data_IF_993254479729
#
_entry.id   IF_993254479729
#
_cell.length_a   1.000
_cell.length_b   1.000
_cell.length_c   1.000
_cell.angle_alpha   90.00
_cell.angle_beta   90.00
_cell.angle_gamma   90.00
#
_symmetry.space_group_name_H-M   'P 1'
#
loop_
_entity.id
_entity.type
_entity.pdbx_description
1 polymer ?
#
# COMPACT_ATOMS: atom_id res chain seq x y z
N UNK A 1 30.01 3.89 7.56
CA UNK A 1 28.99 2.87 6.74
C UNK A 1 27.86 3.74 7.23
N UNK A 2 26.56 3.84 5.98
CA UNK A 2 24.97 4.50 6.30
C UNK A 2 24.42 3.64 7.69
N UNK A 3 24.73 2.91 7.95
CA UNK A 3 23.87 1.67 8.35
C UNK A 3 23.54 2.54 9.15
N UNK A 4 22.47 2.01 9.80
CA UNK A 4 21.34 2.52 10.49
C UNK A 4 21.04 1.82 12.36
N UNK A 5 21.03 2.10 13.25
CA UNK A 5 20.71 1.34 14.24
C UNK A 5 19.18 1.81 14.44
N UNK A 6 18.68 0.18 14.44
CA UNK A 6 17.20 0.17 13.92
C UNK A 6 16.76 -0.89 14.99
N UNK A 7 15.23 -1.25 15.69
CA UNK A 7 14.57 -2.08 16.29
C UNK A 7 13.81 -3.09 15.47
N UNK A 8 14.57 -4.45 15.30
CA UNK A 8 14.22 -5.40 14.41
C UNK A 8 13.96 -6.83 14.93
N UNK A 9 12.67 -7.33 15.09
CA UNK A 9 12.80 -8.42 16.08
C UNK A 9 13.33 -8.65 17.21
N UNK A 10 12.68 -7.60 18.08
CA UNK A 10 13.05 -7.53 19.60
C UNK A 10 14.66 -7.06 19.81
N UNK A 11 15.63 -6.78 18.24
CA UNK A 11 16.97 -6.17 19.25
C UNK A 11 16.88 -5.10 18.38
N UNK A 12 17.91 -4.45 18.92
CA UNK A 12 18.50 -3.30 18.31
C UNK A 12 19.90 -3.98 17.46
N UNK A 13 19.44 -3.40 15.87
CA UNK A 13 21.03 -3.99 15.27
C UNK A 13 20.76 -2.87 14.06
N UNK A 14 22.83 -2.95 13.50
CA UNK A 14 22.85 -2.24 12.36
C UNK A 14 22.49 -2.86 11.04
N UNK A 15 21.73 -1.65 10.19
CA UNK A 15 21.27 -2.42 9.32
C UNK A 15 21.78 -1.28 7.87
N UNK A 16 21.36 -2.27 6.88
CA UNK A 16 21.67 -1.10 5.68
C UNK A 16 19.78 -1.56 5.29
N UNK A 17 19.32 -0.40 4.58
CA UNK A 17 18.01 -1.06 3.56
C UNK A 17 18.11 -0.90 2.69
N UNK A 18 17.22 -1.50 1.75
CA UNK A 18 17.21 -1.17 0.16
C UNK A 18 15.58 -1.55 -0.23
N UNK A 19 15.55 -1.53 -1.35
CA UNK A 19 14.42 -2.03 -2.02
C UNK A 19 14.88 -2.78 -2.85
N UNK A 20 14.28 -3.74 -3.38
CA UNK A 20 14.26 -4.54 -4.93
C UNK A 20 13.14 -4.59 -5.65
N UNK A 21 12.96 -4.48 -6.64
CA UNK A 21 11.94 -4.70 -8.21
C UNK A 21 12.26 -6.07 -8.65
N UNK A 22 11.89 -7.10 -8.14
CA UNK A 22 11.56 -8.32 -9.09
C UNK A 22 10.98 -8.57 -10.54
N UNK A 23 10.75 -8.88 -11.47
CA UNK A 23 10.08 -9.80 -12.49
C UNK A 23 9.13 -11.06 -11.61
N UNK A 24 8.11 -11.05 -12.63
CA UNK A 24 7.01 -11.97 -11.83
C UNK A 24 7.99 -13.52 -12.03
N UNK A 25 8.96 -13.87 -12.16
CA UNK A 25 10.05 -14.86 -12.54
C UNK A 25 11.39 -14.72 -11.37
N UNK A 26 11.15 -13.63 -10.12
CA UNK A 26 12.14 -13.49 -9.05
C UNK A 26 13.33 -12.88 -9.53
N UNK A 27 13.02 -12.33 -10.86
CA UNK A 27 14.37 -12.23 -11.60
C UNK A 27 14.69 -10.43 -11.32
N UNK A 28 16.01 -10.05 -10.49
CA UNK A 28 16.15 -9.03 -9.83
C UNK A 28 16.07 -7.71 -11.37
N UNK A 29 15.51 -6.57 -10.80
CA UNK A 29 15.64 -5.74 -12.33
C UNK A 29 16.44 -4.55 -11.63
N UNK A 30 15.75 -3.71 -10.56
CA UNK A 30 16.45 -2.15 -9.73
C UNK A 30 17.03 -2.71 -8.20
N UNK A 31 17.92 -2.60 -7.52
CA UNK A 31 18.32 -1.85 -6.18
C UNK A 31 18.41 -0.97 -5.85
N UNK A 32 17.79 -0.28 -5.25
CA UNK A 32 17.91 0.70 -4.18
C UNK A 32 18.47 1.24 -2.77
N UNK A 33 19.39 1.36 -2.60
CA UNK A 33 19.75 1.96 -1.43
C UNK A 33 19.07 2.89 -0.80
N UNK A 34 18.11 2.85 -0.24
CA UNK A 34 17.07 3.89 0.06
C UNK A 34 17.33 4.69 0.98
N UNK A 35 18.57 4.09 2.58
CA UNK A 35 18.63 4.89 3.66
C UNK A 35 20.51 5.48 3.31
N UNK A 36 20.93 5.62 2.01
CA UNK A 36 21.89 6.09 1.17
C UNK A 36 21.87 7.53 1.61
N UNK A 37 23.16 8.23 1.25
CA UNK A 37 23.08 10.09 1.28
C UNK A 37 22.82 10.22 -0.11
N UNK A 38 23.20 9.39 -1.09
CA UNK A 38 22.75 10.08 -2.76
C UNK A 38 21.40 9.56 -2.57
N UNK A 39 20.80 8.47 -2.68
CA UNK A 39 19.61 8.33 -2.67
C UNK A 39 18.65 9.14 -2.15
N UNK A 40 19.25 9.86 -0.61
CA UNK A 40 18.03 11.00 -0.07
C UNK A 40 18.53 12.22 -0.87
N UNK A 41 19.75 12.81 -1.20
CA UNK A 41 20.01 13.40 -2.08
C UNK A 41 19.11 14.05 -2.94
N UNK A 42 18.73 12.91 -3.91
CA UNK A 42 18.24 12.66 -5.14
C UNK A 42 16.66 12.85 -5.41
N UNK A 43 16.27 12.46 -4.02
CA UNK A 43 14.73 12.28 -3.87
C UNK A 43 14.84 13.76 -2.14
N UNK A 44 14.61 14.82 -1.66
CA UNK A 44 14.53 15.80 -1.08
C UNK A 44 13.23 15.46 -0.32
N UNK A 45 12.14 15.14 -0.95
CA UNK A 45 11.03 14.86 -0.41
C UNK A 45 10.92 14.03 0.57
N UNK A 46 11.83 13.13 0.73
CA UNK A 46 11.46 11.63 1.65
C UNK A 46 11.36 11.66 2.71
N UNK A 47 10.37 10.89 2.93
CA UNK A 47 9.67 10.70 4.79
C UNK A 47 11.05 10.64 5.21
N UNK A 48 11.56 10.86 6.53
CA UNK A 48 12.26 9.96 7.27
C UNK A 48 11.69 10.25 8.80
N UNK A 49 11.78 9.13 9.12
CA UNK A 49 11.39 9.01 10.58
C UNK A 49 11.89 7.91 11.33
N UNK A 50 11.55 7.62 12.73
CA UNK A 50 12.04 6.55 13.50
C UNK A 50 10.46 5.58 13.74
N UNK A 51 10.62 4.30 13.66
CA UNK A 51 9.93 3.24 13.97
C UNK A 51 9.17 3.08 15.59
N UNK A 52 10.18 3.58 16.02
CA UNK A 52 9.60 3.36 17.73
C UNK A 52 10.12 4.76 18.09
N UNK A 53 9.70 4.91 19.66
CA UNK A 53 10.04 5.81 20.69
C UNK A 53 11.32 6.29 21.10
N UNK A 54 12.01 4.89 20.57
CA UNK A 54 13.18 4.62 21.77
C UNK A 54 14.37 5.66 20.85
N UNK A 55 15.52 6.52 21.48
CA UNK A 55 16.05 7.60 21.43
C UNK A 55 17.14 6.96 20.71
N UNK A 56 17.61 5.61 21.24
CA UNK A 56 18.76 4.45 20.18
C UNK A 56 18.63 4.42 18.83
N UNK A 57 17.03 4.72 18.33
CA UNK A 57 17.07 4.03 17.09
C UNK A 57 17.14 5.25 16.22
N UNK A 58 17.82 5.38 15.05
CA UNK A 58 17.96 6.12 13.99
C UNK A 58 16.93 6.08 13.04
N UNK A 59 16.71 7.49 12.64
CA UNK A 59 15.62 7.78 11.78
C UNK A 59 15.62 7.04 10.54
N UNK A 60 14.76 6.43 9.80
CA UNK A 60 15.19 5.57 8.32
C UNK A 60 14.20 6.35 7.63
N UNK A 61 14.01 5.48 6.05
CA UNK A 61 13.50 6.11 5.46
C UNK A 61 12.16 4.81 5.05
N UNK A 62 10.89 5.92 5.08
CA UNK A 62 9.07 4.58 4.91
C UNK A 62 9.53 3.78 4.15
N UNK A 63 8.80 2.61 4.40
CA UNK A 63 8.83 1.52 3.56
C UNK A 63 8.36 2.21 2.64
N UNK A 64 6.72 2.94 2.76
CA UNK A 64 5.74 3.29 1.60
C UNK A 64 6.05 3.99 0.62
N UNK A 65 6.65 5.55 1.57
CA UNK A 65 7.63 6.34 1.34
C UNK A 65 8.48 5.90 -0.09
N UNK A 66 9.27 4.95 0.40
CA UNK A 66 10.40 5.37 -0.88
C UNK A 66 10.05 4.26 -2.04
N UNK A 67 8.97 3.40 -2.09
CA UNK A 67 8.41 2.91 -3.40
C UNK A 67 8.42 3.59 -4.63
N UNK A 68 7.59 4.94 -4.22
CA UNK A 68 7.42 6.35 -5.90
C UNK A 68 8.97 6.19 -6.01
N UNK A 69 9.92 6.62 -5.18
CA UNK A 69 11.36 7.30 -5.78
C UNK A 69 11.83 6.40 -6.15
N UNK A 70 11.88 4.41 -5.74
CA UNK A 70 12.36 3.60 -6.36
C UNK A 70 11.84 3.58 -7.97
N UNK A 71 10.39 2.93 -7.54
CA UNK A 71 9.68 2.79 -9.30
C UNK A 71 10.09 4.44 -10.09
N UNK A 72 10.41 5.44 -9.88
CA UNK A 72 10.74 6.68 -10.49
C UNK A 72 12.26 6.35 -11.36
N UNK A 73 12.66 5.90 -10.18
CA UNK A 73 14.34 5.61 -10.92
C UNK A 73 14.23 4.83 -11.40
N UNK A 74 13.73 3.57 -11.02
CA UNK A 74 13.54 2.47 -12.50
C UNK A 74 13.04 2.89 -13.37
N UNK A 75 12.10 3.32 -13.71
CA UNK A 75 11.47 3.78 -15.01
C UNK A 75 12.06 4.62 -15.78
N UNK A 76 12.84 6.11 -15.31
CA UNK A 76 13.82 6.54 -16.05
C UNK A 76 15.31 5.99 -16.16
N UNK A 77 15.38 4.78 -15.73
CA UNK A 77 16.59 3.95 -16.10
C UNK A 77 15.79 2.73 -17.25
N UNK A 78 14.99 2.63 -17.20
CA UNK A 78 14.26 2.03 -17.99
C UNK A 78 12.74 1.84 -18.73
N UNK A 79 13.29 3.19 -19.55
CA UNK A 79 11.79 4.07 -20.43
C UNK A 79 11.18 2.77 -21.42
N UNK A 80 11.68 1.80 -21.59
CA UNK A 80 11.13 1.08 -22.58
C UNK A 80 10.31 -0.21 -21.82
N UNK A 81 9.96 -0.08 -20.37
CA UNK A 81 9.39 -1.34 -19.97
C UNK A 81 8.60 -0.79 -18.93
N UNK A 82 7.26 -1.14 -19.92
CA UNK A 82 5.85 -1.01 -19.11
C UNK A 82 5.15 -2.50 -18.83
N UNK A 83 5.73 -2.55 -17.26
CA UNK A 83 4.99 -3.88 -16.27
C UNK A 83 3.47 -3.31 -16.65
N UNK A 84 3.05 -4.11 -16.72
CA UNK A 84 1.39 -4.23 -16.73
C UNK A 84 0.53 -4.69 -15.54
N UNK A 85 1.56 -5.27 -14.30
CA UNK A 85 1.13 -5.84 -13.05
C UNK A 85 2.25 -5.29 -12.22
N UNK A 86 1.91 -3.94 -10.69
CA UNK A 86 2.69 -4.40 -9.75
C UNK A 86 1.96 -5.65 -8.82
N UNK A 87 2.97 -6.14 -7.89
CA UNK A 87 2.75 -6.96 -7.00
C UNK A 87 3.78 -6.22 -5.33
N UNK A 88 2.94 -6.38 -4.80
CA UNK A 88 3.52 -5.34 -3.44
C UNK A 88 3.31 -5.88 -2.24
N UNK A 89 4.35 -6.25 -0.93
CA UNK A 89 3.53 -6.35 0.40
C UNK A 89 2.59 -5.62 1.05
N UNK A 90 2.15 -5.98 2.31
CA UNK A 90 1.09 -5.29 2.81
C UNK A 90 1.46 -3.92 2.89
N UNK A 91 3.20 -3.52 3.35
CA UNK A 91 3.54 -2.26 4.04
C UNK A 91 3.20 -1.10 2.88
N UNK A 92 2.36 -1.47 1.86
CA UNK A 92 2.43 -0.62 0.56
C UNK A 92 0.86 -0.44 0.45
N UNK A 93 0.12 -1.03 1.33
CA UNK A 93 -1.44 -1.00 1.18
C UNK A 93 -1.87 0.20 1.42
N UNK A 94 -2.12 1.30 0.56
CA UNK A 94 -2.61 3.02 1.18
C UNK A 94 -3.28 3.54 -0.19
N UNK A 95 -4.34 3.67 0.28
CA UNK A 95 -5.39 4.52 -0.92
C UNK A 95 -4.43 5.68 -1.83
N UNK A 96 -3.63 6.54 -1.19
CA UNK A 96 -2.74 6.86 -1.80
C UNK A 96 -1.74 6.20 -2.84
N UNK A 97 -1.15 5.56 -2.37
CA UNK A 97 -0.49 5.04 -3.25
C UNK A 97 -0.90 4.44 -4.17
N UNK A 98 -2.38 3.56 -4.03
CA UNK A 98 -2.97 2.92 -5.14
C UNK A 98 -3.06 3.85 -6.46
N UNK A 99 -3.59 4.86 -5.85
CA UNK A 99 -3.72 6.70 -6.68
C UNK A 99 -2.68 6.57 -7.49
N UNK A 100 -1.27 6.70 -7.18
CA UNK A 100 -0.04 6.77 -7.84
C UNK A 100 0.13 5.97 -8.58
N UNK A 101 0.14 4.27 -7.50
CA UNK A 101 0.28 3.63 -8.88
C UNK A 101 -0.64 2.74 -10.14
N UNK A 102 -1.92 3.32 -10.09
CA UNK A 102 -2.46 3.27 -10.90
C UNK A 102 -2.38 4.78 -12.34
N UNK A 103 -2.73 6.02 -11.67
CA UNK A 103 -2.15 7.43 -12.62
C UNK A 103 -1.05 7.52 -12.90
N UNK A 104 -0.09 7.68 -12.02
CA UNK A 104 1.35 7.96 -12.59
C UNK A 104 2.11 6.99 -13.46
N UNK A 105 2.13 6.09 -12.70
CA UNK A 105 2.83 4.71 -12.93
C UNK A 105 2.39 3.86 -14.34
N UNK A 106 0.99 3.98 -14.34
CA UNK A 106 0.41 3.51 -14.92
C UNK A 106 -0.02 1.64 -15.37
N UNK A 107 0.24 1.61 -14.31
CA UNK A 107 -0.27 -0.04 -13.63
C UNK A 107 -1.68 -0.59 -14.52
N UNK A 108 -1.93 -1.37 -14.67
CA UNK A 108 -3.42 -1.88 -15.32
C UNK A 108 -4.00 -2.35 -14.02
N UNK A 109 -3.17 -3.59 -13.01
CA UNK A 109 -3.37 -4.08 -11.84
C UNK A 109 -2.52 -4.11 -10.49
N UNK A 110 -3.07 -3.70 -9.69
CA UNK A 110 -1.92 -3.64 -8.53
C UNK A 110 -2.42 -4.24 -7.57
N UNK A 111 -1.60 -5.57 -6.76
CA UNK A 111 -2.26 -6.35 -5.98
C UNK A 111 -1.27 -6.55 -4.61
N UNK A 112 -1.57 -5.76 -3.83
CA UNK A 112 -1.05 -5.33 -2.66
C UNK A 112 -1.94 -6.61 -1.46
N UNK A 113 -1.54 -7.10 -0.54
CA UNK A 113 -2.35 -7.67 0.23
C UNK A 113 -3.01 -7.00 1.08
N UNK A 114 -4.01 -6.59 1.72
CA UNK A 114 -4.52 -6.08 2.79
C UNK A 114 -3.53 -6.16 4.12
N UNK A 115 -3.41 -4.73 4.66
CA UNK A 115 -2.63 -4.19 6.29
C UNK A 115 -3.56 -4.17 6.90
N UNK A 116 -4.23 -5.28 7.88
CA UNK A 116 -5.07 -4.73 9.15
C UNK A 116 -4.64 -3.68 9.79
N UNK A 117 -3.47 -3.48 10.32
CA UNK A 117 -3.19 -1.99 10.67
C UNK A 117 -3.51 -0.47 10.49
N UNK A 118 -3.75 -0.20 9.01
CA UNK A 118 -4.17 0.46 8.32
C UNK A 118 -5.80 0.60 8.55
N UNK A 119 -6.65 -0.16 8.88
CA UNK A 119 -8.29 -0.43 9.35
C UNK A 119 -8.39 0.28 10.39
N UNK A 120 -9.12 1.95 10.14
CA UNK A 120 -9.69 2.64 11.22
C UNK A 120 -10.61 1.56 12.48
N UNK A 121 -10.85 1.96 13.13
CA UNK A 121 -11.37 1.46 14.16
C UNK A 121 -13.28 1.20 13.83
N UNK A 122 -13.66 1.91 12.50
CA UNK A 122 -14.92 1.87 11.98
C UNK A 122 -15.17 0.34 11.25
N UNK A 123 -15.64 -0.50 11.71
CA UNK A 123 -16.44 -1.75 11.28
C UNK A 123 -15.75 -2.49 10.63
N UNK A 124 -14.91 -3.28 11.41
CA UNK A 124 -14.69 -4.71 10.32
C UNK A 124 -15.47 -5.45 9.31
N UNK A 125 -15.67 -4.92 7.63
CA UNK A 125 -16.07 -5.47 7.49
C UNK A 125 -15.62 -6.54 6.24
N UNK A 126 -16.13 -7.94 7.30
CA UNK A 126 -15.94 -9.40 6.33
C UNK A 126 -16.25 -9.66 4.87
N UNK A 127 -15.09 -10.64 4.50
CA UNK A 127 -15.82 -11.37 3.19
C UNK A 127 -15.84 -12.20 2.93
N UNK A 128 -16.55 -12.87 2.27
CA UNK A 128 -16.94 -14.62 2.17
C UNK A 128 -15.84 -15.13 1.22
N UNK A 129 -16.08 -16.33 1.36
CA UNK A 129 -15.28 -16.88 -0.01
C UNK A 129 -14.97 -16.88 -1.14
N UNK A 130 -15.92 -15.95 -1.92
CA UNK A 130 -16.14 -15.38 -3.03
C UNK A 130 -15.56 -13.75 -3.17
N UNK A 131 -15.39 -13.44 -2.02
CA UNK A 131 -14.74 -11.94 -2.02
C UNK A 131 -15.97 -10.42 -2.07
N UNK A 132 -17.16 -11.55 -1.47
CA UNK A 132 -18.62 -10.41 -1.39
C UNK A 132 -18.11 -10.18 0.01
N UNK A 133 -18.45 -8.65 0.51
CA UNK A 133 -18.58 -7.81 1.88
C UNK A 133 -19.42 -9.05 2.41
N UNK A 134 -19.22 -9.36 3.62
CA UNK A 134 -20.10 -9.39 4.80
C UNK A 134 -20.82 -8.59 5.28
N UNK A 135 -22.27 -8.59 5.77
CA UNK A 135 -22.72 -7.55 7.13
C UNK A 135 -21.62 -7.78 8.39
N UNK A 136 -21.63 -6.30 8.51
CA UNK A 136 -20.93 -5.88 9.85
C UNK A 136 -21.49 -6.13 10.93
N UNK A 137 -22.24 -6.74 11.33
CA UNK A 137 -23.58 -6.69 12.41
C UNK A 137 -23.84 -8.42 12.27
N UNK A 138 -23.61 -8.94 11.21
CA UNK A 138 -23.71 -10.06 11.06
C UNK A 138 -23.38 -10.97 9.80
N UNK A 139 -21.75 -11.97 10.63
CA UNK A 139 -20.70 -12.63 9.37
C UNK A 139 -21.46 -13.16 8.25
N UNK A 140 -23.01 -13.96 8.75
CA UNK A 140 -23.70 -14.98 7.99
C UNK A 140 -23.93 -14.52 6.53
N UNK A 141 -24.68 -12.41 6.65
CA UNK A 141 -25.39 -12.69 5.75
C UNK A 141 -23.87 -11.71 4.43
N UNK A 142 -24.13 -12.00 3.05
CA UNK A 142 -23.76 -11.79 2.48
C UNK A 142 -24.65 -10.08 1.83
N UNK A 143 -24.19 -8.93 1.72
CA UNK A 143 -24.10 -7.69 1.43
C UNK A 143 -24.38 -7.66 -0.02
N UNK A 144 -25.96 -7.13 -0.78
CA UNK A 144 -25.89 -6.94 -1.53
C UNK A 144 -25.21 -5.61 -2.69
N UNK A 145 -24.69 -5.97 -3.27
CA UNK A 145 -24.36 -4.92 -4.76
C UNK A 145 -25.30 -4.18 -4.86
N UNK A 146 -25.20 -2.43 -4.23
CA UNK A 146 -26.08 -1.53 -4.95
C UNK A 146 -25.72 -0.26 -5.59
N UNK A 147 -24.36 -0.64 -6.82
CA UNK A 147 -24.38 0.20 -7.43
C UNK A 147 -23.11 0.84 -7.42
N UNK A 148 -22.59 1.76 -8.01
CA UNK A 148 -21.55 3.18 -8.03
C UNK A 148 -21.53 4.29 -7.65
N UNK A 149 -21.49 5.03 -6.92
CA UNK A 149 -21.39 6.17 -6.28
C UNK A 149 -20.16 7.18 -6.72
N UNK A 150 -20.40 7.75 -8.05
CA UNK A 150 -19.77 8.84 -8.97
C UNK A 150 -19.93 10.83 -8.33
N UNK A 151 -18.72 10.73 -7.77
CA UNK A 151 -18.97 12.42 -7.04
C UNK A 151 -17.70 12.93 -7.53
N UNK A 152 -17.71 14.14 -8.06
CA UNK A 152 -16.89 15.11 -8.61
C UNK A 152 -15.62 15.27 -7.30
N UNK A 153 -14.22 14.74 -7.72
CA UNK A 153 -12.83 15.14 -7.25
C UNK A 153 -13.07 13.95 -6.29
N UNK A 154 -13.46 13.09 -6.64
CA UNK A 154 -13.56 11.41 -5.59
C UNK A 154 -13.75 10.46 -6.68
N UNK A 155 -12.40 9.39 -6.20
CA UNK A 155 -12.92 7.69 -6.57
C UNK A 155 -13.68 7.54 -6.77
N UNK A 156 -14.47 6.38 -7.80
CA UNK A 156 -15.26 5.89 -8.11
C UNK A 156 -15.47 4.84 -6.69
N UNK A 157 -16.90 4.75 -6.01
CA UNK A 157 -16.66 3.44 -5.00
C UNK A 157 -18.17 3.08 -5.23
N UNK A 158 -17.83 1.52 -5.00
CA UNK A 158 -18.94 0.53 -5.08
C UNK A 158 -19.92 0.55 -3.81
N UNK A 159 -21.21 0.59 -3.97
CA UNK A 159 -21.92 0.26 -2.96
C UNK A 159 -22.57 -0.60 -2.31
N UNK A 160 -22.55 -1.08 -1.28
CA UNK A 160 -23.13 -2.53 -0.60
C UNK A 160 -23.78 -2.14 0.10
N UNK A 161 -25.01 -2.60 0.38
CA UNK A 161 -26.41 -2.63 1.68
C UNK A 161 -26.71 -3.97 1.99
N UNK A 162 -26.71 -4.12 3.51
CA UNK A 162 -27.05 -5.11 4.29
C UNK A 162 -28.62 -5.79 3.82
N UNK A 163 -28.81 -6.99 3.64
CA UNK A 163 -29.60 -7.43 2.94
C UNK A 163 -31.08 -6.96 3.78
N UNK A 164 -30.73 -7.04 5.72
CA UNK A 164 -31.87 -6.65 6.28
C UNK A 164 -32.40 -5.19 6.07
N UNK A 165 -31.52 -4.31 5.94
CA UNK A 165 -31.91 -3.14 6.01
C UNK A 165 -32.88 -2.90 4.58
N UNK A 166 -32.37 -3.05 3.20
CA UNK A 166 -33.65 -3.12 2.47
C UNK A 166 -35.14 -3.69 2.44
N UNK A 167 -35.49 -4.69 4.09
CA UNK A 167 -36.61 -4.81 3.78
C UNK A 167 -37.32 -3.62 4.94
N UNK A 168 -36.71 -3.00 5.70
CA UNK A 168 -37.16 -2.54 6.60
C UNK A 168 -37.10 -0.31 6.49
N UNK A 169 -36.80 -0.22 5.00
CA UNK A 169 -37.33 1.49 4.71
C UNK A 169 -37.23 1.31 3.36
N UNK A 170 -38.75 1.52 2.76
CA UNK A 170 -38.89 1.55 1.74
C UNK A 170 -38.55 2.87 1.00
N UNK A 171 -37.61 3.07 0.57
CA UNK A 171 -37.33 4.02 -0.80
C UNK A 171 -38.34 5.08 -0.90
N UNK A 172 -38.00 6.07 -0.35
CA UNK A 172 -38.86 7.28 -0.99
C UNK A 172 -37.91 8.30 -1.75
#
# INVERSE_FOLDING_TARGET
>A
SDAKHMYINGHFCYVDKFAILTNGLGIVRHISFIDDAGFKSSHPDLIVEKKTDSPDEDKSVGDASSLVPVLFDFFTLHPDFHPDTFLGDSAFDSADLYGILFHDFHFSKVLIPYNPRNESSLRKVGYNAYGYPTCPNDSSLDMKYCGVTKEKGRSNRVKWICPKLSYSHGWH
#
